data_IF_274915391653
#
_entry.id   IF_274915391653
#
_cell.length_a   1.000
_cell.length_b   1.000
_cell.length_c   1.000
_cell.angle_alpha   90.00
_cell.angle_beta   90.00
_cell.angle_gamma   90.00
#
_symmetry.space_group_name_H-M   'P 1'
#
loop_
_entity.id
_entity.type
_entity.pdbx_description
1 polymer ?
#
# COMPACT_ATOMS: atom_id res chain seq x y z
N UNK A 1 -36.46 31.27 -28.19
CA UNK A 1 -35.63 31.17 -27.07
C UNK A 1 -34.28 30.63 -26.93
N UNK A 2 -33.64 31.22 -26.21
CA UNK A 2 -32.12 30.86 -26.37
C UNK A 2 -31.58 29.59 -25.35
N UNK A 3 -30.73 29.22 -25.48
CA UNK A 3 -30.08 28.22 -24.82
C UNK A 3 -30.16 28.32 -23.23
N UNK A 4 -30.28 29.24 -22.70
CA UNK A 4 -29.97 29.53 -21.14
C UNK A 4 -32.03 29.21 -21.23
N UNK A 5 -32.57 29.57 -22.02
CA UNK A 5 -34.13 29.27 -21.42
C UNK A 5 -34.97 28.08 -21.62
N UNK A 6 -33.90 27.82 -22.34
CA UNK A 6 -34.49 26.04 -22.30
C UNK A 6 -33.74 25.29 -21.08
N UNK A 7 -32.34 25.82 -20.36
CA UNK A 7 -32.06 25.05 -19.49
C UNK A 7 -32.25 25.49 -18.56
N UNK A 8 -33.11 26.53 -18.24
CA UNK A 8 -33.94 27.43 -16.95
C UNK A 8 -35.39 26.29 -17.00
N UNK A 9 -35.86 26.07 -17.86
CA UNK A 9 -37.38 25.33 -18.46
C UNK A 9 -36.95 23.96 -18.05
N UNK A 10 -36.14 23.31 -18.65
CA UNK A 10 -35.75 22.24 -18.25
C UNK A 10 -35.45 21.76 -16.78
N UNK A 11 -34.99 22.62 -16.00
CA UNK A 11 -34.84 22.57 -14.72
C UNK A 11 -36.56 22.76 -13.67
N UNK A 12 -36.93 23.48 -14.16
CA UNK A 12 -38.56 24.10 -13.78
C UNK A 12 -38.77 22.69 -13.97
N UNK A 13 -39.34 22.11 -15.53
CA UNK A 13 -39.80 20.58 -15.53
C UNK A 13 -39.76 20.06 -14.36
N UNK A 14 -38.32 19.45 -14.42
CA UNK A 14 -37.54 18.26 -13.63
C UNK A 14 -38.43 18.19 -12.46
N UNK A 15 -38.65 19.09 -11.51
CA UNK A 15 -39.34 19.25 -10.19
C UNK A 15 -41.04 19.42 -10.44
N UNK A 16 -41.47 18.77 -11.81
CA UNK A 16 -43.34 18.80 -11.05
C UNK A 16 -43.51 17.69 -10.93
N UNK A 17 -42.41 16.48 -10.96
CA UNK A 17 -42.58 15.48 -10.82
C UNK A 17 -41.82 14.94 -9.82
N UNK A 18 -42.09 14.97 -8.52
CA UNK A 18 -40.80 15.63 -7.44
C UNK A 18 -40.29 14.07 -7.16
N UNK A 19 -40.91 13.05 -6.84
CA UNK A 19 -40.60 11.66 -6.01
C UNK A 19 -39.75 10.79 -7.39
N UNK A 20 -40.45 11.05 -8.52
CA UNK A 20 -39.56 10.18 -10.08
C UNK A 20 -38.62 10.67 -10.45
N UNK A 21 -38.16 12.29 -10.30
CA UNK A 21 -37.15 13.02 -10.27
C UNK A 21 -35.86 12.72 -9.15
N UNK A 22 -36.29 12.64 -8.12
CA UNK A 22 -35.85 12.20 -7.14
C UNK A 22 -35.42 10.46 -6.97
N UNK A 23 -35.97 9.92 -7.71
CA UNK A 23 -35.56 8.74 -7.87
C UNK A 23 -34.83 8.44 -8.66
N UNK A 24 -34.35 9.16 -9.91
CA UNK A 24 -33.76 9.06 -11.16
C UNK A 24 -32.53 9.46 -10.59
N UNK A 25 -32.76 10.81 -9.93
CA UNK A 25 -31.59 11.51 -9.53
C UNK A 25 -30.36 10.10 -8.38
N UNK A 26 -31.49 10.09 -7.97
CA UNK A 26 -30.96 8.81 -6.44
C UNK A 26 -29.70 7.45 -7.34
N UNK A 27 -30.50 6.95 -8.20
CA UNK A 27 -30.09 6.33 -9.15
C UNK A 27 -28.59 6.33 -9.80
N UNK A 28 -28.70 7.58 -10.34
CA UNK A 28 -27.32 8.04 -10.98
C UNK A 28 -26.55 8.68 -9.74
N UNK A 29 -26.83 9.08 -8.38
CA UNK A 29 -25.84 9.42 -7.41
C UNK A 29 -25.17 8.09 -6.76
N UNK A 30 -25.90 6.99 -6.60
CA UNK A 30 -25.31 5.78 -6.25
C UNK A 30 -24.15 5.93 -7.21
N UNK A 31 -24.41 5.12 -8.73
CA UNK A 31 -23.41 4.99 -9.74
C UNK A 31 -22.58 5.50 -9.76
N UNK A 32 -22.62 7.13 -9.29
CA UNK A 32 -21.30 8.20 -9.53
C UNK A 32 -20.37 7.76 -8.15
N UNK A 33 -20.89 8.05 -7.20
CA UNK A 33 -20.39 7.65 -6.30
C UNK A 33 -19.69 6.68 -5.79
N UNK A 34 -20.03 5.50 -6.44
CA UNK A 34 -19.88 4.60 -6.11
C UNK A 34 -18.11 4.81 -6.85
N UNK A 35 -17.97 4.81 -8.40
CA UNK A 35 -17.00 5.01 -9.37
C UNK A 35 -16.40 6.08 -8.86
N UNK A 36 -16.76 7.55 -8.03
CA UNK A 36 -15.66 8.42 -7.62
C UNK A 36 -14.89 7.34 -6.57
N UNK A 37 -15.70 7.24 -5.62
CA UNK A 37 -14.73 6.41 -4.07
C UNK A 37 -14.18 5.65 -5.26
N UNK A 38 -14.26 4.34 -6.19
CA UNK A 38 -13.19 3.58 -6.48
C UNK A 38 -12.04 4.69 -6.76
N UNK A 39 -11.99 4.71 -8.24
CA UNK A 39 -10.95 6.02 -8.77
C UNK A 39 -10.38 6.87 -6.86
N UNK A 40 -10.81 7.08 -6.24
CA UNK A 40 -10.11 7.84 -5.07
C UNK A 40 -9.06 7.02 -4.74
N UNK A 41 -9.86 5.52 -4.44
CA UNK A 41 -9.07 4.63 -3.44
C UNK A 41 -7.81 4.32 -4.50
N UNK A 42 -7.63 4.20 -5.83
CA UNK A 42 -6.86 3.50 -6.46
C UNK A 42 -6.09 4.77 -6.54
N UNK A 43 -6.29 6.18 -6.56
CA UNK A 43 -5.60 6.88 -6.57
C UNK A 43 -4.71 7.00 -5.16
N UNK A 44 -5.19 6.93 -4.00
CA UNK A 44 -4.60 6.22 -2.47
C UNK A 44 -3.56 5.41 -2.18
N UNK A 45 -4.21 4.41 -3.09
CA UNK A 45 -3.41 3.25 -3.05
C UNK A 45 -1.91 3.05 -3.97
N UNK A 46 -2.24 3.80 -5.07
CA UNK A 46 -0.64 4.11 -6.26
C UNK A 46 -0.27 5.52 -5.25
N UNK A 47 -0.85 6.29 -5.04
CA UNK A 47 0.50 7.12 -4.18
C UNK A 47 1.07 6.93 -3.06
N UNK A 48 0.42 5.93 -2.05
CA UNK A 48 0.66 5.61 -1.16
C UNK A 48 2.05 4.19 -1.58
N UNK A 49 2.02 3.31 -2.40
CA UNK A 49 2.95 2.63 -3.39
C UNK A 49 4.68 3.04 -3.86
N UNK A 50 3.78 4.34 -4.44
CA UNK A 50 4.96 4.78 -5.07
C UNK A 50 5.55 5.69 -3.93
N UNK A 51 5.45 6.33 -2.66
CA UNK A 51 5.66 6.57 -1.72
C UNK A 51 7.05 5.64 -0.93
N UNK A 52 6.07 4.35 -0.80
CA UNK A 52 6.96 3.87 0.03
C UNK A 52 7.98 3.15 -0.94
N UNK A 53 8.14 2.67 -1.93
CA UNK A 53 9.18 1.92 -3.19
C UNK A 53 9.88 3.03 -2.72
N UNK A 54 9.98 4.59 -2.89
CA UNK A 54 10.86 5.61 -2.97
C UNK A 54 11.48 5.45 -1.57
N UNK A 55 10.92 5.25 -0.96
CA UNK A 55 11.68 5.30 0.83
C UNK A 55 12.52 3.92 1.01
N UNK A 56 12.08 3.07 0.08
CA UNK A 56 12.62 1.65 0.36
C UNK A 56 13.77 1.12 -0.68
N UNK A 57 14.51 2.19 -1.32
CA UNK A 57 15.92 2.21 -1.47
C UNK A 57 15.26 2.35 -3.51
N UNK A 58 14.64 2.10 -3.35
CA UNK A 58 14.12 2.78 -5.25
C UNK A 58 13.39 1.34 -5.97
N UNK A 59 13.92 0.96 -7.21
CA UNK A 59 13.13 0.13 -8.14
C UNK A 59 14.29 -0.39 -8.51
N UNK A 60 15.40 -0.27 -7.92
CA UNK A 60 16.89 -1.22 -8.47
C UNK A 60 17.45 -2.27 -7.32
N UNK A 61 16.54 -1.82 -6.36
CA UNK A 61 17.09 -2.90 -4.73
C UNK A 61 16.10 -4.13 -5.24
N UNK A 62 16.64 -5.03 -4.94
CA UNK A 62 16.48 -6.66 -5.45
C UNK A 62 16.81 -6.97 -3.66
N UNK A 63 15.94 -8.11 -3.37
CA UNK A 63 16.07 -9.28 -2.33
C UNK A 63 16.20 -10.84 -3.12
N UNK A 64 17.80 -11.11 -3.31
CA UNK A 64 17.93 -12.16 -3.58
C UNK A 64 18.06 -13.84 -2.48
N UNK A 65 16.85 -14.16 -3.13
CA UNK A 65 17.01 -16.24 -2.02
C UNK A 65 16.77 -17.09 -2.76
N UNK A 66 17.77 -18.19 -2.80
CA UNK A 66 17.44 -19.39 -3.20
C UNK A 66 16.07 -19.95 -4.20
N UNK A 67 15.59 -20.60 -5.04
CA UNK A 67 14.39 -20.88 -5.55
C UNK A 67 13.53 -22.12 -4.38
N UNK A 68 14.41 -22.35 -3.57
CA UNK A 68 13.72 -23.44 -2.86
C UNK A 68 12.65 -22.33 -1.73
N UNK A 69 13.67 -21.28 -1.15
CA UNK A 69 12.72 -20.10 0.16
C UNK A 69 11.22 -19.80 -1.02
N UNK A 70 11.12 -19.44 -2.34
CA UNK A 70 10.27 -18.89 -2.72
C UNK A 70 8.81 -20.20 -2.41
N UNK A 71 8.98 -21.31 -2.58
CA UNK A 71 7.99 -21.98 -2.07
C UNK A 71 7.29 -21.92 -0.79
N UNK A 72 7.82 -21.70 0.00
CA UNK A 72 7.57 -21.36 1.55
C UNK A 72 7.05 -20.48 1.60
N UNK A 73 7.29 -19.26 0.74
CA UNK A 73 6.83 -17.55 0.93
C UNK A 73 5.64 -17.67 0.12
N UNK A 74 5.29 -18.12 -1.23
CA UNK A 74 4.16 -18.62 -1.97
C UNK A 74 3.43 -19.45 -0.60
N UNK A 75 3.19 -20.59 -0.12
CA UNK A 75 2.89 -21.12 0.78
C UNK A 75 2.55 -20.25 2.33
N UNK A 76 3.02 -19.22 2.31
CA UNK A 76 2.60 -18.59 3.51
C UNK A 76 1.81 -17.70 2.58
N UNK A 77 1.64 -16.39 1.43
CA UNK A 77 1.13 -15.87 0.99
C UNK A 77 -0.45 -16.15 0.15
N UNK A 78 -0.16 -17.70 -0.14
CA UNK A 78 -1.54 -18.31 -0.89
C UNK A 78 -2.67 -18.78 0.22
N UNK A 79 -3.97 -17.74 -0.34
CA UNK A 79 -5.10 -18.59 0.74
C UNK A 79 -5.56 -19.37 -0.31
N UNK A 80 -4.53 -20.21 -0.92
CA UNK A 80 -5.42 -21.71 -1.74
C UNK A 80 -4.97 -22.12 -0.69
N UNK A 81 -6.11 -22.62 -0.35
CA UNK A 81 -6.51 -24.19 0.61
C UNK A 81 -5.97 -25.48 -0.20
N UNK A 82 -5.38 -25.69 -1.02
CA UNK A 82 -4.99 -26.50 -1.62
C UNK A 82 -3.80 -27.33 -1.14
N UNK A 83 -3.40 -28.77 -0.85
CA UNK A 83 -2.61 -29.08 -0.05
C UNK A 83 -1.36 -28.91 -1.37
N UNK A 84 -0.48 -28.62 -0.91
CA UNK A 84 0.99 -28.87 -1.84
C UNK A 84 1.54 -30.18 -1.78
N UNK A 85 1.92 -30.88 -2.92
CA UNK A 85 2.70 -31.74 -2.48
C UNK A 85 4.10 -31.68 -1.84
N UNK A 86 4.28 -32.35 -0.69
CA UNK A 86 5.97 -32.22 -0.24
C UNK A 86 7.01 -32.26 -1.38
N UNK A 87 7.77 -31.51 -1.49
CA UNK A 87 9.07 -31.69 -1.86
C UNK A 87 9.84 -31.04 -0.81
N UNK A 88 10.64 -32.41 -0.63
CA UNK A 88 12.12 -32.50 0.53
C UNK A 88 13.17 -31.09 -0.07
N UNK A 89 12.90 -30.59 -1.29
CA UNK A 89 14.07 -29.68 -1.87
C UNK A 89 13.39 -28.26 -1.51
N UNK A 90 12.36 -28.19 -0.89
CA UNK A 90 11.10 -26.43 -0.56
C UNK A 90 12.18 -26.43 0.91
N UNK A 91 12.61 -27.03 1.37
CA UNK A 91 13.44 -26.32 2.94
C UNK A 91 13.91 -25.19 2.21
N UNK A 92 13.70 -23.99 3.37
CA UNK A 92 14.70 -22.82 3.38
C UNK A 92 16.19 -23.03 3.05
N UNK A 93 16.48 -23.44 1.64
CA UNK A 93 17.63 -23.69 1.27
C UNK A 93 18.68 -22.85 1.22
N UNK A 94 19.48 -22.58 2.38
CA UNK A 94 20.77 -21.41 2.53
C UNK A 94 21.15 -22.00 1.57
N UNK A 95 21.92 -20.53 1.00
CA UNK A 95 22.83 -20.57 -0.31
C UNK A 95 23.89 -20.37 0.36
N UNK A 96 24.84 -21.45 -0.70
CA UNK A 96 26.58 -21.83 0.76
C UNK A 96 27.05 -20.78 -0.71
N UNK A 97 28.87 -21.08 -0.41
CA UNK A 97 29.79 -20.16 -0.93
C UNK A 97 29.90 -20.78 -2.66
N UNK A 98 29.51 -21.91 -3.29
CA UNK A 98 29.85 -21.69 -4.69
C UNK A 98 28.17 -21.20 -5.27
N UNK A 99 27.06 -21.20 -4.88
CA UNK A 99 26.00 -20.41 -5.07
C UNK A 99 26.51 -18.67 -5.22
N UNK A 100 26.78 -18.39 -3.54
CA UNK A 100 27.21 -16.92 -3.34
C UNK A 100 28.42 -16.62 -5.39
N UNK A 101 29.68 -17.44 -5.48
CA UNK A 101 30.25 -16.90 -6.26
C UNK A 101 29.56 -16.95 -7.60
N UNK A 102 28.78 -18.03 -7.85
CA UNK A 102 27.90 -17.99 -9.27
C UNK A 102 26.61 -16.79 -9.38
N UNK A 103 26.22 -16.23 -7.81
CA UNK A 103 25.40 -14.62 -8.02
C UNK A 103 26.21 -13.78 -8.32
N UNK A 104 27.18 -13.71 -7.73
CA UNK A 104 28.14 -12.63 -7.86
C UNK A 104 28.83 -12.74 -9.41
N UNK A 105 28.80 -13.68 -10.24
CA UNK A 105 28.73 -13.66 -12.09
C UNK A 105 27.48 -13.15 -12.58
N UNK A 106 26.74 -12.92 -11.73
CA UNK A 106 25.72 -12.66 -12.78
C UNK A 106 25.90 -10.93 -13.30
N UNK A 107 25.87 -10.78 -14.83
CA UNK A 107 26.12 -9.57 -15.30
C UNK A 107 24.68 -8.68 -14.67
N UNK A 108 25.18 -7.42 -14.29
CA UNK A 108 23.86 -6.41 -13.63
C UNK A 108 24.02 -6.65 -11.89
N UNK A 109 24.70 -7.49 -11.79
CA UNK A 109 24.94 -7.37 -10.04
C UNK A 109 26.45 -7.13 -9.39
N UNK A 110 26.67 -6.28 -8.49
CA UNK A 110 27.85 -6.05 -7.90
C UNK A 110 28.13 -6.91 -6.48
N UNK A 111 29.49 -7.82 -6.15
CA UNK A 111 29.29 -8.79 -5.35
C UNK A 111 29.63 -7.51 -4.46
N UNK A 112 30.47 -6.58 -4.59
CA UNK A 112 30.43 -5.80 -3.53
C UNK A 112 29.70 -5.01 -2.96
N UNK A 113 28.31 -4.94 -3.39
CA UNK A 113 27.33 -4.38 -3.26
C UNK A 113 26.66 -5.30 -1.80
N UNK A 114 26.79 -6.94 -1.96
CA UNK A 114 26.05 -7.82 -1.36
C UNK A 114 25.89 -7.19 0.30
N UNK A 115 24.95 -7.59 0.72
CA UNK A 115 24.03 -7.08 1.81
C UNK A 115 23.76 -8.72 2.52
N UNK A 116 24.67 -8.91 3.42
CA UNK A 116 23.96 -10.99 3.55
C UNK A 116 23.15 -10.33 5.19
N UNK A 117 21.92 -10.10 5.54
CA UNK A 117 21.08 -9.92 6.61
C UNK A 117 21.29 -11.11 7.20
N UNK A 118 21.70 -10.22 8.31
CA UNK A 118 22.12 -11.68 9.31
C UNK A 118 20.52 -11.61 10.12
N UNK A 119 20.41 -13.06 10.65
CA UNK A 119 19.37 -13.86 11.75
C UNK A 119 19.78 -13.21 12.70
N UNK A 120 19.35 -12.48 13.93
CA UNK A 120 19.64 -12.35 15.21
C UNK A 120 18.06 -12.51 15.79
N UNK A 121 18.55 -13.80 16.94
CA UNK A 121 17.19 -14.34 17.51
C UNK A 121 17.14 -13.75 19.16
N UNK A 122 16.46 -12.22 18.83
CA UNK A 122 16.06 -11.78 19.87
C UNK A 122 15.19 -12.01 20.51
N UNK A 123 15.09 -12.27 21.89
CA UNK A 123 13.70 -13.00 22.34
C UNK A 123 12.81 -11.80 23.19
N UNK A 124 13.74 -10.86 23.78
CA UNK A 124 12.38 -9.50 24.00
C UNK A 124 13.77 -8.34 24.43
N UNK A 125 12.94 -6.85 24.25
CA UNK A 125 13.68 -5.93 24.45
C UNK A 125 13.27 -5.09 25.74
N UNK A 126 13.44 -4.55 26.34
CA UNK A 126 12.94 -3.53 27.16
C UNK A 126 13.74 -2.19 27.89
N UNK A 127 13.21 -1.55 29.04
CA UNK A 127 14.30 -0.55 29.17
C UNK A 127 14.23 -0.07 30.76
N UNK A 128 14.90 0.88 31.16
CA UNK A 128 14.81 0.97 32.68
C UNK A 128 13.07 1.80 33.18
N UNK A 129 12.55 2.23 32.28
CA UNK A 129 11.35 2.75 32.86
C UNK A 129 10.12 1.99 33.11
N UNK A 130 10.55 0.66 32.56
CA UNK A 130 9.09 -0.36 32.45
C UNK A 130 9.66 -1.93 32.85
N UNK A 131 9.11 -2.86 33.77
CA UNK A 131 9.38 -4.05 33.71
C UNK A 131 9.11 -5.13 32.92
N UNK A 132 8.20 -4.08 31.78
CA UNK A 132 7.59 -4.91 31.06
C UNK A 132 8.61 -5.46 29.83
N UNK A 133 8.32 -6.47 29.20
CA UNK A 133 9.34 -7.37 27.87
C UNK A 133 8.33 -7.19 26.57
N UNK A 134 9.00 -6.89 25.35
CA UNK A 134 8.30 -6.75 24.28
C UNK A 134 9.01 -7.62 23.14
N UNK A 135 8.29 -8.33 22.76
CA UNK A 135 8.99 -9.16 21.09
C UNK A 135 9.52 -7.88 20.25
N UNK A 136 10.80 -8.43 19.65
CA UNK A 136 11.00 -7.61 18.68
C UNK A 136 12.04 -8.09 17.61
N UNK A 137 11.85 -7.83 16.82
CA UNK A 137 12.44 -8.07 15.31
C UNK A 137 13.40 -6.60 14.98
N UNK A 138 15.01 -6.97 15.17
CA UNK A 138 16.20 -6.00 14.59
C UNK A 138 16.57 -6.53 13.60
N UNK A 139 17.18 -5.42 12.30
CA UNK A 139 18.41 -5.65 11.58
C UNK A 139 19.15 -4.48 11.31
N UNK A 140 20.00 -4.84 10.75
CA UNK A 140 20.68 -3.45 10.31
C UNK A 140 20.46 -2.99 9.18
N UNK A 141 20.90 -2.17 8.72
CA UNK A 141 20.01 -1.48 7.11
C UNK A 141 21.32 -1.64 6.34
N UNK A 142 21.09 -2.38 5.08
CA UNK A 142 21.63 -2.67 3.69
C UNK A 142 22.55 -1.52 3.41
N UNK A 143 23.40 -1.68 2.74
CA UNK A 143 24.23 -0.43 1.80
C UNK A 143 23.40 0.29 1.06
N UNK A 144 23.31 1.67 1.22
CA UNK A 144 22.88 2.31 -0.38
C UNK A 144 21.77 3.66 0.28
N UNK A 145 21.28 3.92 -0.26
CA UNK A 145 20.42 5.39 0.04
C UNK A 145 19.13 4.63 0.35
N UNK A 146 18.75 4.50 1.68
CA UNK A 146 17.40 4.47 2.18
C UNK A 146 17.52 5.60 2.70
N UNK A 147 16.09 6.49 2.38
CA UNK A 147 14.87 7.27 2.89
C UNK A 147 14.10 6.85 3.93
N UNK A 148 14.40 5.99 5.02
CA UNK A 148 13.15 5.29 5.87
C UNK A 148 12.66 6.89 6.51
N UNK A 149 11.72 7.31 6.53
CA UNK A 149 10.99 8.46 7.18
C UNK A 149 11.19 8.00 8.61
N UNK A 150 11.51 9.06 9.61
CA UNK A 150 11.51 8.73 11.23
C UNK A 150 10.23 9.91 11.54
N UNK A 151 9.81 9.73 12.74
CA UNK A 151 8.66 10.69 13.58
C UNK A 151 9.84 11.84 14.20
N UNK A 152 10.73 10.81 14.86
CA UNK A 152 12.01 11.78 15.62
C UNK A 152 13.27 10.75 14.97
N UNK A 153 13.87 11.60 15.34
CA UNK A 153 15.60 11.47 15.58
C UNK A 153 16.13 11.12 14.26
N UNK A 154 16.78 10.40 14.21
CA UNK A 154 17.68 9.65 12.85
C UNK A 154 17.77 8.10 12.91
N UNK A 155 18.51 7.72 11.57
CA UNK A 155 18.79 6.35 11.47
C UNK A 155 20.29 6.06 12.43
N UNK A 156 20.60 5.12 12.29
CA UNK A 156 21.63 4.51 13.10
C UNK A 156 22.68 4.88 12.28
N UNK A 157 24.19 5.40 12.32
CA UNK A 157 24.98 5.76 11.47
C UNK A 157 25.42 4.27 11.31
N UNK A 158 25.96 3.25 9.85
CA UNK A 158 26.23 2.54 9.51
C UNK A 158 27.54 2.49 10.45
N UNK A 159 28.98 3.44 10.39
CA UNK A 159 29.78 3.37 10.35
C UNK A 159 30.18 3.41 11.81
N UNK A 160 29.28 3.94 13.10
CA UNK A 160 29.51 3.85 14.23
C UNK A 160 30.00 2.65 15.02
N UNK A 161 30.44 2.81 15.76
CA UNK A 161 31.47 1.92 16.83
C UNK A 161 30.18 1.59 18.06
N UNK A 162 29.26 2.53 17.97
CA UNK A 162 27.96 2.88 19.07
C UNK A 162 27.01 1.67 18.72
N UNK A 163 26.69 1.50 19.95
CA UNK A 163 25.09 0.37 19.59
C UNK A 163 24.07 1.63 19.82
N UNK A 164 23.53 1.51 18.62
CA UNK A 164 22.49 2.42 18.18
C UNK A 164 21.43 1.68 17.70
N UNK A 165 20.17 2.26 18.30
CA UNK A 165 18.57 1.41 17.65
C UNK A 165 17.82 2.88 17.16
N UNK A 166 17.13 2.65 16.05
CA UNK A 166 16.09 3.40 15.83
C UNK A 166 14.52 2.38 15.60
N UNK A 167 14.08 2.55 16.86
CA UNK A 167 12.96 1.91 17.13
C UNK A 167 11.61 1.96 15.88
N UNK A 168 10.63 1.14 16.00
CA UNK A 168 9.74 0.97 15.13
C UNK A 168 8.72 2.10 15.89
N UNK A 169 7.51 2.29 15.64
CA UNK A 169 6.73 3.03 16.08
C UNK A 169 5.97 2.63 17.21
N UNK A 170 5.37 3.07 18.06
CA UNK A 170 4.44 2.24 19.52
C UNK A 170 5.60 1.87 20.70
N UNK A 171 6.62 1.35 19.93
CA UNK A 171 7.99 0.70 21.15
C UNK A 171 8.20 2.02 22.37
N UNK A 172 8.51 3.33 21.85
CA UNK A 172 8.75 4.55 22.55
C UNK A 172 7.38 4.55 23.88
N UNK A 173 6.48 4.41 23.72
CA UNK A 173 5.19 4.34 24.30
C UNK A 173 5.22 3.16 25.62
N UNK A 174 5.62 2.24 24.42
CA UNK A 174 5.35 0.70 25.13
C UNK A 174 6.80 0.38 26.11
N UNK A 175 7.59 1.38 25.92
CA UNK A 175 8.75 1.07 27.21
C UNK A 175 8.88 1.92 27.90
N UNK A 176 7.95 3.04 27.62
CA UNK A 176 7.67 3.93 28.98
C UNK A 176 8.10 5.33 29.06
N UNK A 177 9.20 5.85 28.02
CA UNK A 177 9.58 6.77 27.13
C UNK A 177 8.37 8.17 27.35
N UNK A 178 7.08 7.63 27.06
CA UNK A 178 6.26 8.63 26.77
C UNK A 178 5.84 8.95 25.55
N UNK A 179 6.65 9.91 24.60
CA UNK A 179 6.61 10.15 23.40
C UNK A 179 7.75 9.77 22.33
N UNK A 180 7.80 10.09 21.30
CA UNK A 180 9.08 9.56 20.28
C UNK A 180 10.17 10.64 20.63
N UNK A 181 10.00 11.68 21.17
CA UNK A 181 10.90 12.55 20.86
C UNK A 181 11.59 12.33 22.27
N UNK A 182 10.60 11.92 23.15
CA UNK A 182 11.28 12.10 24.47
C UNK A 182 12.25 10.36 24.02
N UNK A 183 11.92 9.45 23.76
CA UNK A 183 12.99 8.23 23.77
C UNK A 183 14.12 8.48 22.66
N UNK A 184 14.82 9.52 22.86
CA UNK A 184 16.07 10.27 21.67
C UNK A 184 16.97 10.24 22.95
N UNK A 185 17.96 9.41 22.68
CA UNK A 185 19.30 9.54 23.47
C UNK A 185 19.00 8.47 24.60
N UNK A 186 17.75 7.57 25.20
CA UNK A 186 17.47 6.75 25.87
C UNK A 186 18.18 5.84 25.80
N UNK A 187 18.30 4.84 26.64
CA UNK A 187 18.90 3.27 26.25
C UNK A 187 17.96 2.29 26.78
N UNK A 188 17.97 1.69 25.96
CA UNK A 188 17.49 0.15 25.51
C UNK A 188 18.16 -1.58 26.13
N UNK A 189 17.75 -2.30 26.67
CA UNK A 189 18.23 -3.57 26.35
C UNK A 189 17.65 -4.46 25.92
N UNK A 190 18.18 -5.11 24.79
CA UNK A 190 18.20 -6.29 24.00
C UNK A 190 18.42 -6.80 24.27
N UNK A 191 18.01 -8.44 24.62
CA UNK A 191 18.03 -9.69 25.41
C UNK A 191 18.21 -10.60 23.96
N UNK A 192 19.04 -11.69 24.26
CA UNK A 192 19.37 -12.94 23.22
C UNK A 192 19.15 -14.02 24.23
N UNK A 193 18.71 -15.10 24.40
CA UNK A 193 19.66 -16.31 24.66
C UNK A 193 20.46 -17.10 24.38
N UNK A 194 21.62 -17.56 25.11
CA UNK A 194 22.80 -18.67 25.27
C UNK A 194 22.16 -19.40 24.97
N UNK A 195 22.49 -19.98 23.43
CA UNK A 195 21.91 -21.28 22.82
C UNK A 195 22.31 -22.62 23.40
N UNK A 196 23.65 -22.57 24.48
CA UNK A 196 23.95 -23.72 24.85
C UNK A 196 23.63 -23.68 26.56
N UNK A 197 23.76 -22.23 27.03
CA UNK A 197 23.25 -22.34 28.43
C UNK A 197 22.10 -21.66 28.97
N UNK A 198 21.28 -21.17 27.83
CA UNK A 198 20.11 -20.78 28.13
C UNK A 198 20.19 -19.57 28.87
N UNK A 199 20.93 -18.51 29.14
CA UNK A 199 20.94 -17.82 30.26
C UNK A 199 20.85 -16.45 29.09
N UNK A 200 20.31 -15.42 29.39
CA UNK A 200 20.43 -14.04 29.15
C UNK A 200 21.50 -13.00 28.99
N UNK A 201 22.00 -12.97 27.64
CA UNK A 201 23.06 -11.89 27.05
C UNK A 201 22.19 -10.97 27.07
N UNK A 202 22.93 -9.75 27.09
CA UNK A 202 21.85 -7.94 27.33
C UNK A 202 23.22 -7.11 26.33
N UNK A 203 22.07 -6.70 25.61
CA UNK A 203 22.96 -5.69 24.82
C UNK A 203 21.91 -4.41 24.82
N UNK A 204 23.08 -3.25 25.24
CA UNK A 204 22.35 -2.08 25.70
C UNK A 204 22.82 -1.16 24.57
N UNK A 205 21.43 -0.35 23.95
CA UNK A 205 21.82 0.27 22.44
C UNK A 205 20.86 1.87 23.01
N UNK A 206 21.68 2.73 22.34
CA UNK A 206 21.21 3.86 22.45
C UNK A 206 19.97 4.35 21.43
N UNK A 207 18.70 4.63 22.26
CA UNK A 207 17.40 5.00 20.99
C UNK A 207 18.40 6.27 20.07
N UNK A 208 18.66 6.44 18.95
CA UNK A 208 18.68 7.62 17.93
C UNK A 208 17.71 7.94 16.97
N UNK A 209 16.68 7.58 17.38
CA UNK A 209 15.49 7.37 15.67
C UNK A 209 14.32 6.58 16.73
N UNK A 210 13.40 7.42 16.09
CA UNK A 210 11.73 6.06 15.98
C UNK A 210 11.10 6.58 14.37
N UNK A 211 11.41 5.46 13.90
CA UNK A 211 10.38 5.20 12.37
C UNK A 211 9.26 5.50 12.27
N UNK A 212 9.30 6.19 11.30
CA UNK A 212 7.83 6.84 10.84
C UNK A 212 6.78 5.32 10.38
N UNK A 213 5.56 5.34 10.60
CA UNK A 213 4.84 4.05 10.20
C UNK A 213 4.64 4.05 8.65
N UNK A 214 4.64 2.63 8.52
CA UNK A 214 5.25 1.96 7.10
C UNK A 214 4.56 0.86 7.22
N UNK A 215 4.00 0.35 5.61
CA UNK A 215 3.14 -0.92 5.64
C UNK A 215 4.56 -1.87 5.70
N UNK A 216 5.95 -1.35 5.42
CA UNK A 216 6.85 -2.24 5.13
C UNK A 216 7.75 -2.08 6.14
N UNK A 217 7.83 -2.90 7.30
CA UNK A 217 9.05 -2.94 8.42
C UNK A 217 10.05 -3.47 7.76
N UNK A 218 11.36 -2.70 7.06
CA UNK A 218 12.70 -3.33 6.79
C UNK A 218 13.51 -3.74 8.14
N UNK A 219 13.46 -5.03 8.33
CA UNK A 219 13.82 -6.06 9.35
C UNK A 219 13.55 -5.49 10.37
N UNK A 220 12.47 -4.67 10.47
CA UNK A 220 12.29 -4.47 11.62
C UNK A 220 12.07 -2.86 12.73
N UNK A 221 13.13 -2.66 14.10
CA UNK A 221 13.76 -2.33 14.48
C UNK A 221 15.06 -1.64 14.01
N UNK A 222 15.63 -0.88 13.38
CA UNK A 222 16.75 -0.49 13.12
C UNK A 222 18.33 -0.67 13.94
N UNK A 223 18.88 -1.36 13.69
CA UNK A 223 20.38 -1.29 14.73
C UNK A 223 21.55 -0.81 14.00
N UNK A 224 22.56 -0.02 14.27
CA UNK A 224 24.26 0.36 13.88
C UNK A 224 24.57 -1.58 13.44
N UNK A 225 25.55 -1.33 12.55
CA UNK A 225 26.15 -2.63 11.84
C UNK A 225 26.98 -2.93 13.18
N UNK A 226 27.59 -2.08 14.01
CA UNK A 226 28.53 -2.59 15.44
C UNK A 226 27.87 -3.92 16.51
N UNK A 227 26.60 -2.98 16.42
CA UNK A 227 25.22 -4.13 17.36
C UNK A 227 24.91 -5.22 16.88
N UNK A 228 24.89 -4.99 15.12
CA UNK A 228 24.52 -6.57 14.46
C UNK A 228 25.96 -7.33 14.27
N UNK A 229 26.34 -6.77 14.42
CA UNK A 229 27.75 -7.90 14.39
C UNK A 229 28.22 -8.39 15.76
N UNK A 230 27.93 -8.21 16.60
CA UNK A 230 28.29 -8.11 18.14
C UNK A 230 27.30 -9.05 18.81
N UNK A 231 25.80 -8.85 18.18
CA UNK A 231 24.76 -10.03 18.70
C UNK A 231 24.58 -11.32 17.73
N UNK A 232 25.04 -11.01 16.37
CA UNK A 232 25.14 -11.94 15.54
C UNK A 232 26.76 -13.29 16.78
N UNK A 233 27.32 -12.80 16.28
CA UNK A 233 28.85 -13.42 16.91
C UNK A 233 28.32 -14.32 18.16
N UNK A 234 27.68 -13.53 19.59
CA UNK A 234 27.27 -14.18 20.35
C UNK A 234 25.92 -14.94 20.16
N UNK A 235 25.22 -14.73 19.27
CA UNK A 235 24.11 -15.76 19.19
C UNK A 235 24.66 -16.70 18.06
N UNK A 236 25.97 -16.72 17.49
CA UNK A 236 26.48 -18.13 16.50
C UNK A 236 27.59 -18.77 17.23
N UNK A 237 27.89 -18.05 18.34
CA UNK A 237 29.05 -18.75 19.00
C UNK A 237 29.31 -19.85 18.92
N UNK A 238 28.57 -20.74 18.98
CA UNK A 238 28.28 -22.21 19.24
C UNK A 238 28.39 -23.20 17.86
N UNK A 239 27.84 -22.26 16.52
CA UNK A 239 27.82 -22.91 15.87
C UNK A 239 28.78 -23.83 15.16
N UNK A 240 28.80 -24.78 14.44
CA UNK A 240 29.56 -24.73 13.24
C UNK A 240 29.97 -24.08 12.22
N UNK A 241 31.55 -24.11 11.82
CA UNK A 241 31.54 -23.34 10.67
C UNK A 241 30.40 -23.27 9.53
N UNK A 242 30.57 -24.23 8.92
CA UNK A 242 29.91 -24.30 8.07
C UNK A 242 28.42 -23.94 8.09
N UNK A 243 27.49 -23.84 9.30
CA UNK A 243 26.36 -22.97 9.42
C UNK A 243 26.85 -21.74 9.52
N UNK A 244 27.83 -21.33 10.16
CA UNK A 244 27.64 -19.73 9.93
C UNK A 244 28.14 -18.98 8.59
N UNK A 245 28.52 -20.22 7.43
CA UNK A 245 28.69 -19.72 6.52
C UNK A 245 27.09 -19.77 5.27
N UNK A 246 26.46 -20.11 5.83
CA UNK A 246 24.53 -20.08 5.25
C UNK A 246 24.15 -18.83 5.52
N UNK A 247 23.93 -18.48 4.24
CA UNK A 247 23.23 -17.01 3.60
C UNK A 247 21.85 -17.66 2.91
N UNK A 248 20.64 -16.93 3.61
CA UNK A 248 19.38 -17.22 3.43
C UNK A 248 18.70 -16.16 2.44
N UNK A 249 18.96 -15.44 2.69
CA UNK A 249 19.16 -13.98 1.58
C UNK A 249 19.93 -12.83 1.44
N UNK A 250 20.33 -12.20 0.27
CA UNK A 250 21.16 -11.70 -0.09
C UNK A 250 20.43 -10.50 -0.64
N UNK A 251 20.93 -8.99 -0.14
CA UNK A 251 19.90 -8.02 -0.55
C UNK A 251 21.28 -6.88 -1.29
N UNK A 252 20.97 -6.58 -2.61
CA UNK A 252 21.35 -5.58 -3.26
C UNK A 252 21.03 -4.58 -4.18
N UNK A 253 21.67 -4.01 -5.37
CA UNK A 253 20.79 -3.37 -6.27
C UNK A 253 21.75 -4.01 -7.33
N UNK A 254 20.81 -3.86 -8.50
CA UNK A 254 21.22 -4.21 -9.93
C UNK A 254 21.22 -2.79 -10.39
N UNK A 255 22.26 -2.99 -11.81
CA UNK A 255 21.98 -1.92 -12.63
C UNK A 255 21.27 -1.47 -13.15
N UNK A 256 20.23 -1.00 -13.03
CA UNK A 256 18.89 -0.41 -14.13
C UNK A 256 19.33 0.23 -14.95
N UNK A 257 20.42 1.05 -15.24
CA UNK A 257 21.14 1.23 -16.23
C UNK A 257 20.93 0.63 -17.51
N UNK A 258 21.12 -0.96 -17.57
CA UNK A 258 21.49 -1.48 -18.25
C UNK A 258 20.60 -2.80 -18.27
N UNK A 259 19.97 -3.07 -17.43
CA UNK A 259 19.00 -4.15 -17.18
C UNK A 259 17.48 -3.43 -16.42
N UNK A 260 16.51 -4.13 -16.72
CA UNK A 260 15.07 -4.18 -16.75
C UNK A 260 14.88 -5.16 -15.45
N UNK A 261 14.03 -4.84 -14.78
CA UNK A 261 13.32 -5.58 -13.29
C UNK A 261 13.45 -6.66 -13.91
N UNK A 262 12.53 -7.08 -15.16
CA UNK A 262 12.45 -8.48 -15.49
C UNK A 262 13.35 -9.62 -15.92
N UNK A 263 14.78 -8.62 -16.83
CA UNK A 263 15.30 -9.34 -17.31
C UNK A 263 16.96 -9.44 -16.46
N UNK A 264 16.78 -8.97 -15.37
CA UNK A 264 17.52 -9.09 -13.79
C UNK A 264 16.99 -10.24 -13.32
N UNK A 265 15.76 -10.45 -13.37
CA UNK A 265 14.82 -11.48 -12.42
C UNK A 265 15.00 -13.05 -13.37
N UNK A 266 14.91 -12.39 -14.90
CA UNK A 266 14.76 -13.96 -15.69
C UNK A 266 16.52 -14.46 -16.11
N UNK A 267 17.60 -13.49 -15.49
CA UNK A 267 18.64 -13.51 -15.48
C UNK A 267 18.87 -15.03 -13.71
N UNK A 268 18.62 -14.11 -12.90
CA UNK A 268 18.38 -14.70 -11.43
C UNK A 268 18.07 -16.45 -11.47
N UNK A 269 16.83 -16.75 -11.82
CA UNK A 269 16.31 -17.48 -12.68
C UNK A 269 16.66 -18.45 -12.99
N UNK A 270 17.16 -17.97 -14.36
CA UNK A 270 18.60 -19.31 -14.88
C UNK A 270 18.95 -19.58 -14.06
N UNK A 271 19.68 -18.68 -13.49
CA UNK A 271 21.16 -18.90 -12.42
C UNK A 271 20.38 -19.83 -10.65
N UNK A 272 19.22 -20.30 -10.58
CA UNK A 272 18.68 -21.24 -9.68
C UNK A 272 18.32 -20.20 -8.92
N UNK A 273 17.85 -18.54 -8.85
CA UNK A 273 17.99 -17.98 -7.75
C UNK A 273 16.38 -17.35 -8.09
N UNK A 274 15.69 -16.78 -6.95
CA UNK A 274 14.88 -15.79 -6.83
C UNK A 274 15.26 -14.18 -6.44
N UNK A 275 14.82 -13.22 -7.23
CA UNK A 275 14.87 -12.12 -7.16
C UNK A 275 13.47 -11.46 -6.48
N UNK A 276 13.46 -10.65 -5.49
CA UNK A 276 12.13 -9.85 -4.91
C UNK A 276 12.60 -8.52 -4.77
N UNK A 277 12.21 -7.66 -5.50
CA UNK A 277 11.99 -6.13 -5.69
C UNK A 277 10.96 -5.70 -4.60
N UNK A 278 10.96 -4.26 -4.26
CA UNK A 278 10.01 -3.47 -3.73
C UNK A 278 8.75 -3.66 -4.49
N UNK A 279 8.84 -3.35 -5.68
CA UNK A 279 7.63 -3.64 -6.93
C UNK A 279 6.96 -4.41 -6.47
N UNK A 280 7.63 -5.87 -6.37
CA UNK A 280 6.76 -7.21 -6.00
C UNK A 280 6.10 -7.31 -5.13
N UNK A 281 6.98 -6.59 -3.60
CA UNK A 281 6.21 -6.42 -2.91
C UNK A 281 4.91 -5.58 -2.62
N UNK A 282 4.93 -4.69 -3.18
CA UNK A 282 3.83 -3.73 -3.60
C UNK A 282 2.79 -4.25 -4.60
N UNK A 283 3.14 -4.68 -5.09
CA UNK A 283 2.58 -5.62 -6.37
C UNK A 283 1.12 -6.55 -5.68
N UNK A 284 1.84 -6.98 -4.63
CA UNK A 284 0.53 -7.85 -3.67
C UNK A 284 -0.19 -7.01 -3.38
N UNK A 285 -0.03 -6.05 -2.59
CA UNK A 285 -1.08 -5.10 -2.04
C UNK A 285 -1.45 -4.60 -3.31
N UNK A 286 -1.34 -4.13 -4.49
CA UNK A 286 -2.23 -3.74 -5.48
C UNK A 286 -3.10 -4.50 -5.32
N UNK A 287 -2.32 -5.70 -5.96
CA UNK A 287 -3.36 -6.95 -6.66
C UNK A 287 -4.73 -7.03 -5.42
N UNK A 288 -5.04 -7.18 -4.38
CA UNK A 288 -5.68 -7.24 -3.32
C UNK A 288 -6.81 -5.98 -3.69
N UNK A 289 -5.85 -4.62 -3.84
CA UNK A 289 -6.98 -3.60 -4.12
C UNK A 289 -7.63 -3.56 -5.02
N UNK A 290 -6.96 -3.86 -6.31
CA UNK A 290 -7.25 -4.66 -7.67
C UNK A 290 -8.60 -5.20 -7.93
N UNK A 291 -8.57 -6.45 -6.98
CA UNK A 291 -9.73 -7.67 -6.78
C UNK A 291 -10.94 -6.70 -6.23
N UNK A 292 -10.55 -5.76 -5.18
CA UNK A 292 -11.79 -4.77 -4.63
C UNK A 292 -12.48 -3.84 -5.17
N UNK A 293 -11.00 -3.21 -6.39
CA UNK A 293 -12.07 -2.40 -7.25
C UNK A 293 -12.40 -2.63 -8.39
N UNK A 294 -12.33 -4.23 -8.78
CA UNK A 294 -12.82 -4.46 -10.14
C UNK A 294 -14.71 -4.59 -9.79
N UNK A 295 -14.55 -5.56 -8.48
CA UNK A 295 -15.81 -5.18 -7.79
C UNK A 295 -16.85 -4.14 -7.76
N UNK A 296 -16.29 -3.33 -7.14
CA UNK A 296 -16.79 -1.89 -6.83
C UNK A 296 -17.13 -1.20 -8.35
N UNK A 297 -15.78 -1.74 -9.61
CA UNK A 297 -16.26 -0.95 -10.72
C UNK A 297 -17.59 -1.57 -11.64
N UNK A 298 -17.73 -2.54 -11.65
CA UNK A 298 -18.59 -3.49 -11.85
C UNK A 298 -20.26 -3.59 -11.05
N UNK A 299 -20.54 -3.35 -9.85
CA UNK A 299 -21.91 -2.85 -9.35
C UNK A 299 -21.60 -1.02 -9.63
N UNK A 300 -20.57 -0.45 -9.48
CA UNK A 300 -21.37 1.30 -10.08
C UNK A 300 -21.84 1.12 -11.50
N UNK A 301 -20.87 0.27 -12.40
CA UNK A 301 -21.65 -0.18 -13.84
C UNK A 301 -22.94 -0.43 -13.57
N UNK A 302 -23.40 -1.30 -13.07
CA UNK A 302 -24.91 -1.87 -13.23
C UNK A 302 -25.57 -0.66 -12.89
N UNK A 303 -25.41 -0.12 -11.53
CA UNK A 303 -26.12 0.97 -10.59
C UNK A 303 -26.32 2.43 -12.43
N UNK A 304 -25.29 2.27 -12.45
CA UNK A 304 -25.62 3.93 -13.97
C UNK A 304 -26.40 2.97 -14.99
N UNK A 305 -26.21 1.57 -15.63
CA UNK A 305 -27.03 0.85 -16.58
C UNK A 305 -28.32 0.90 -15.87
N UNK A 306 -28.47 0.76 -14.57
CA UNK A 306 -30.19 0.95 -13.77
C UNK A 306 -30.75 2.52 -14.34
N UNK A 307 -29.97 3.39 -13.86
CA UNK A 307 -29.88 4.49 -13.81
C UNK A 307 -30.45 5.13 -15.20
N UNK A 308 -29.61 4.77 -16.35
CA UNK A 308 -29.97 4.77 -17.77
C UNK A 308 -31.37 4.68 -18.28
N UNK A 309 -31.51 3.69 -17.25
CA UNK A 309 -33.45 3.48 -17.71
C UNK A 309 -34.22 3.68 -17.39
N UNK A 310 -33.89 4.22 -15.96
CA UNK A 310 -35.11 5.06 -15.13
C UNK A 310 -35.01 6.49 -15.42
N UNK A 311 -33.78 7.24 -16.13
CA UNK A 311 -33.94 7.94 -17.36
C UNK A 311 -34.83 8.19 -18.44
N UNK A 312 -34.31 7.40 -18.84
CA UNK A 312 -35.57 7.15 -20.44
C UNK A 312 -36.84 6.54 -19.56
N UNK A 313 -37.37 6.08 -18.98
CA UNK A 313 -38.19 5.46 -18.68
C UNK A 313 -39.18 7.15 -17.55
N UNK A 314 -38.18 8.25 -17.10
CA UNK A 314 -38.68 9.21 -16.55
C UNK A 314 -39.29 10.33 -17.90
N UNK A 315 -38.37 10.38 -19.03
CA UNK A 315 -38.57 10.77 -20.40
C UNK A 315 -39.58 10.73 -20.72
N UNK A 316 -39.41 9.28 -21.30
CA UNK A 316 -40.88 8.62 -21.92
C UNK A 316 -42.07 9.30 -21.30
N UNK A 317 -42.86 9.16 -19.85
CA UNK A 317 -43.53 9.68 -19.41
C UNK A 317 -43.93 10.99 -19.32
N UNK A 318 -42.67 12.18 -19.37
CA UNK A 318 -42.90 13.31 -19.45
C UNK A 318 -43.40 13.86 -20.93
N UNK A 319 -42.87 12.79 -21.91
CA UNK A 319 -43.55 13.42 -23.10
C UNK A 319 -45.09 12.88 -22.89
N UNK A 320 -45.15 11.66 -22.60
CA UNK A 320 -46.84 11.51 -22.41
C UNK A 320 -47.82 12.84 -22.06
N UNK A 321 -46.78 13.19 -20.59
CA UNK A 321 -47.96 13.82 -19.89
C UNK A 321 -48.34 15.17 -20.67
N UNK A 322 -46.95 15.86 -21.61
CA UNK A 322 -46.56 16.75 -22.72
C UNK A 322 -46.75 16.71 -23.85
N UNK A 323 -48.05 15.77 -24.18
CA UNK A 323 -48.41 15.43 -25.64
C UNK A 323 -48.98 16.63 -26.31
N UNK A 324 -50.21 17.21 -25.61
CA UNK A 324 -50.95 18.02 -25.44
C UNK A 324 -50.11 19.35 -26.12
N UNK A 325 -49.29 19.74 -25.19
CA UNK A 325 -48.10 20.58 -25.48
C UNK A 325 -47.34 20.75 -26.09
N UNK A 326 -46.70 19.52 -26.71
CA UNK A 326 -45.70 19.44 -27.97
C UNK A 326 -46.71 19.39 -29.24
N UNK A 327 -47.89 18.87 -28.91
CA UNK A 327 -48.93 18.94 -30.25
C UNK A 327 -49.18 20.80 -30.77
N UNK A 328 -49.53 21.01 -29.53
CA UNK A 328 -49.31 22.77 -29.57
C UNK A 328 -48.17 23.39 -30.50
N UNK A 329 -47.29 23.07 -29.59
CA UNK A 329 -45.34 23.93 -30.33
C UNK A 329 -45.28 23.60 -31.92
N UNK A 330 -45.57 21.67 -32.00
CA UNK A 330 -46.01 21.77 -33.54
C UNK A 330 -46.39 22.12 -34.64
N UNK A 331 -48.03 22.69 -33.94
CA UNK A 331 -48.70 23.53 -34.95
C UNK A 331 -48.47 24.98 -34.94
N UNK A 332 -47.49 25.30 -33.67
CA UNK A 332 -46.81 27.12 -33.95
C UNK A 332 -45.90 26.73 -34.88
N UNK A 333 -45.69 25.84 -35.03
CA UNK A 333 -44.13 25.95 -36.24
C UNK A 333 -42.80 25.09 -35.36
N UNK A 334 -42.85 24.81 -34.46
CA UNK A 334 -41.67 24.08 -33.94
C UNK A 334 -40.99 22.81 -34.84
N UNK A 335 -39.97 22.93 -34.73
CA UNK A 335 -39.03 21.90 -35.11
C UNK A 335 -39.25 20.74 -34.36
N UNK A 336 -39.07 19.52 -35.30
CA UNK A 336 -39.12 18.57 -34.09
C UNK A 336 -37.58 17.79 -33.67
N UNK A 337 -36.72 18.97 -34.18
CA UNK A 337 -34.84 19.07 -33.87
C UNK A 337 -35.19 19.93 -32.54
N UNK A 338 -35.48 20.95 -31.97
CA UNK A 338 -35.81 21.53 -30.56
C UNK A 338 -36.23 21.00 -29.77
N UNK A 339 -37.61 20.48 -30.08
CA UNK A 339 -38.52 19.51 -28.96
C UNK A 339 -37.52 18.22 -28.61
N UNK A 340 -37.03 17.94 -29.40
CA UNK A 340 -35.78 16.56 -29.10
C UNK A 340 -34.66 17.33 -27.83
N UNK A 341 -34.37 18.84 -28.50
CA UNK A 341 -33.26 19.64 -27.83
C UNK A 341 -33.93 19.68 -26.09
N UNK A 342 -35.11 19.83 -25.86
CA UNK A 342 -35.51 20.70 -25.04
C UNK A 342 -35.69 19.05 -23.87
N UNK A 343 -36.04 17.98 -24.32
CA UNK A 343 -35.75 16.83 -23.54
C UNK A 343 -34.34 16.17 -23.36
N UNK A 344 -33.15 16.23 -24.55
CA UNK A 344 -31.81 16.24 -23.83
C UNK A 344 -31.39 16.59 -23.37
N UNK A 345 -31.22 18.24 -23.17
CA UNK A 345 -31.30 19.04 -22.13
C UNK A 345 -31.46 18.71 -20.46
N UNK A 346 -33.05 17.71 -20.32
CA UNK A 346 -33.58 17.61 -19.05
C UNK A 346 -33.06 16.40 -18.44
N UNK A 347 -32.05 15.59 -19.84
CA UNK A 347 -31.43 14.24 -19.40
C UNK A 347 -30.01 14.83 -18.77
N UNK A 348 -29.76 15.55 -19.63
CA UNK A 348 -28.02 16.13 -19.56
C UNK A 348 -28.67 16.65 -17.57
N UNK A 349 -29.65 17.74 -17.76
CA UNK A 349 -29.76 18.01 -16.00
C UNK A 349 -29.82 17.12 -14.85
N UNK A 350 -30.22 16.12 -15.36
CA UNK A 350 -30.90 15.04 -14.46
C UNK A 350 -29.16 14.23 -14.10
N UNK A 351 -28.56 13.94 -15.52
CA UNK A 351 -27.23 13.43 -15.19
C UNK A 351 -26.45 14.35 -14.17
N UNK A 352 -26.40 15.50 -14.75
CA UNK A 352 -24.94 16.72 -13.69
C UNK A 352 -25.82 16.41 -12.58
N UNK A 353 -26.73 16.82 -11.85
CA UNK A 353 -27.36 16.61 -11.09
C UNK A 353 -27.10 15.59 -9.63
N UNK A 354 -27.17 14.14 -10.33
CA UNK A 354 -26.71 13.22 -9.95
C UNK A 354 -25.71 12.88 -9.69
N UNK A 355 -25.08 13.28 -10.67
CA UNK A 355 -22.85 12.99 -10.70
C UNK A 355 -22.71 13.70 -9.40
N UNK A 356 -23.26 15.32 -9.65
CA UNK A 356 -22.46 16.50 -9.24
C UNK A 356 -22.77 16.19 -7.14
N UNK A 357 -24.03 15.75 -6.83
CA UNK A 357 -24.32 15.27 -5.99
C UNK A 357 -23.31 13.75 -5.31
N UNK A 358 -22.93 12.94 -6.13
CA UNK A 358 -22.66 11.76 -5.87
C UNK A 358 -20.84 11.81 -6.07
N UNK A 359 -20.45 12.46 -6.57
CA UNK A 359 -19.11 13.61 -5.99
C UNK A 359 -18.85 13.99 -5.34
N UNK A 360 -19.78 15.11 -4.65
CA UNK A 360 -19.87 16.18 -3.47
C UNK A 360 -19.98 14.98 -2.17
N UNK A 361 -20.79 13.90 -2.37
CA UNK A 361 -21.17 13.13 -0.97
C UNK A 361 -19.57 11.98 -0.80
N UNK A 362 -18.87 11.50 -2.01
CA UNK A 362 -17.81 10.83 -1.91
C UNK A 362 -16.76 11.24 -1.60
N UNK A 363 -16.47 12.74 -1.65
CA UNK A 363 -15.25 13.60 -1.32
C UNK A 363 -15.82 13.80 0.35
N UNK A 364 -17.21 14.07 0.91
CA UNK A 364 -17.45 14.52 2.18
C UNK A 364 -16.93 13.05 2.88
N UNK A 365 -17.45 11.90 2.48
CA UNK A 365 -17.47 10.50 3.06
C UNK A 365 -15.92 10.10 3.18
N UNK A 366 -15.14 10.22 1.98
CA UNK A 366 -14.04 9.58 1.61
C UNK A 366 -13.16 10.25 2.52
N UNK A 367 -13.35 11.55 2.96
CA UNK A 367 -12.22 12.58 3.95
C UNK A 367 -12.85 12.42 5.33
N UNK A 368 -14.45 12.01 5.50
CA UNK A 368 -14.46 11.82 6.87
C UNK A 368 -13.71 10.46 7.03
N UNK A 369 -13.77 9.46 6.10
CA UNK A 369 -13.03 7.72 6.13
C UNK A 369 -11.76 7.66 6.73
N UNK A 370 -10.92 8.90 5.78
CA UNK A 370 -9.58 8.65 6.32
C UNK A 370 -9.67 9.60 7.15
N UNK A 371 -10.10 10.44 7.89
CA UNK A 371 -9.77 11.18 9.42
C UNK A 371 -10.07 9.69 10.35
N UNK A 372 -11.24 8.93 10.45
CA UNK A 372 -11.57 8.34 11.24
C UNK A 372 -10.82 6.64 11.25
N UNK A 373 -10.41 6.49 10.39
CA UNK A 373 -9.56 5.14 9.57
C UNK A 373 -7.55 5.50 10.57
N UNK A 374 -7.20 6.85 10.80
CA UNK A 374 -6.36 7.14 11.49
C UNK A 374 -6.37 7.72 12.99
N UNK A 375 -7.88 7.71 13.35
CA UNK A 375 -8.25 7.78 14.72
C UNK A 375 -7.67 6.93 15.79
N UNK A 376 -7.62 7.40 16.76
CA UNK A 376 -7.27 6.39 17.82
C UNK A 376 -7.60 5.25 17.97
N UNK A 377 -7.07 3.90 17.89
CA UNK A 377 -8.14 2.64 17.64
C UNK A 377 -8.18 2.58 16.46
N UNK A 378 -8.60 3.21 15.25
CA UNK A 378 -8.68 2.99 13.97
C UNK A 378 -7.58 2.38 13.29
N UNK A 379 -8.11 1.37 11.86
CA UNK A 379 -7.24 0.46 11.19
C UNK A 379 -5.89 0.95 10.41
N UNK A 380 -6.02 1.87 9.98
CA UNK A 380 -4.82 2.73 9.76
C UNK A 380 -4.03 3.63 10.83
N UNK A 381 -4.39 3.64 12.11
CA UNK A 381 -3.83 4.42 13.37
C UNK A 381 -2.01 4.43 12.59
N UNK A 382 -1.70 2.72 12.44
CA UNK A 382 -0.51 2.30 12.35
C UNK A 382 0.24 2.91 11.07
N UNK A 383 -0.50 4.19 10.48
CA UNK A 383 -0.18 4.45 8.68
C UNK A 383 -0.55 5.83 8.56
N UNK A 384 -0.15 6.71 9.44
CA UNK A 384 -0.87 7.88 9.10
C UNK A 384 -0.57 8.52 7.38
N UNK A 385 0.59 8.22 7.17
CA UNK A 385 0.72 8.56 5.71
C UNK A 385 -0.20 8.45 4.38
N UNK A 386 -1.11 6.91 4.68
CA UNK A 386 -1.63 6.16 4.02
C UNK A 386 -3.05 6.98 3.89
N UNK A 387 -3.18 7.73 2.53
CA UNK A 387 -4.79 7.77 2.59
C UNK A 387 -5.06 7.37 1.31
N UNK A 388 -6.44 6.47 2.45
CA UNK A 388 -7.30 5.61 2.07
C UNK A 388 -8.14 6.03 0.74
N UNK A 389 -8.54 7.10 0.48
CA UNK A 389 -9.03 8.01 -0.76
C UNK A 389 -8.49 9.30 -0.83
N UNK A 390 -7.80 9.35 -2.32
CA UNK A 390 -7.00 10.64 -2.50
C UNK A 390 -7.98 11.17 -3.59
N UNK A 391 -8.10 12.43 -3.48
CA UNK A 391 -9.15 12.96 -4.10
C UNK A 391 -8.21 14.44 -5.22
N UNK A 392 -7.52 14.15 -6.30
CA UNK A 392 -7.57 14.82 -7.11
C UNK A 392 -7.97 15.92 -8.33
N UNK A 393 -8.26 17.18 -8.63
CA UNK A 393 -9.05 17.45 -9.71
C UNK A 393 -9.45 16.44 -11.24
N UNK A 394 -7.79 16.16 -11.15
CA UNK A 394 -7.40 14.69 -12.49
C UNK A 394 -8.61 13.59 -12.21
N UNK A 395 -8.96 13.43 -10.82
CA UNK A 395 -9.33 12.07 -10.73
C UNK A 395 -11.03 12.20 -10.27
N UNK A 396 -11.40 13.43 -10.08
CA UNK A 396 -13.07 13.66 -9.51
C UNK A 396 -13.40 14.20 -10.73
N UNK A 397 -12.74 14.88 -11.89
CA UNK A 397 -13.51 15.84 -12.84
C UNK A 397 -13.10 14.54 -14.28
N UNK A 398 -13.76 13.67 -14.58
CA UNK A 398 -13.21 13.17 -16.31
C UNK A 398 -13.47 13.61 -17.20
#
# INVERSE_FOLDING_TARGET
>A
MGLFEIIKTANHNLFRNKVRTFLTILAIFVGSFTIVLNVAINAGVNSFIDKQTASLGGDDYIMITSSGAVGMMNSMMSTSSEPTEYNPNQTLSAMNKEQLDKLGKIDGLNPDDFYIAKQIPVEYITSKETDKKYNITVGAMPPGDFNIATTAGTLPSQDTKEYEITLEPGYPKALGFGSDEDAIGKTVTLVMLDTMTNKPIEFKAKVVGVQAPGVVAVNGSIISRALEDAMYEEGTKYYPAEQKELVYAIQTRFDNSKYTEDEIKAKLKEAGFVGLTVSDMMGMIRTFFDVIMIVFTIFGGIALLAASIGIINTLLMSVEERTREIGLDKALGMSSGRIFLEFAVEAIALGFWGSAFGVLVAIIIGNITNTLVHAPGGFLEALPTFNLFEFTPANVIP
#
